data_IF_213876165517
#
_entry.id   IF_213876165517
#
_cell.length_a   1.000
_cell.length_b   1.000
_cell.length_c   1.000
_cell.angle_alpha   90.00
_cell.angle_beta   90.00
_cell.angle_gamma   90.00
#
_symmetry.space_group_name_H-M   'P 1'
#
loop_
_entity.id
_entity.type
_entity.pdbx_description
1 polymer ?
#
# COMPACT_ATOMS: atom_id res chain seq x y z
N UNK A 1 -2.73 40.06 -7.24
CA UNK A 1 -4.24 39.77 -7.46
C UNK A 1 -5.16 39.01 -6.73
N UNK A 2 -4.19 37.76 -5.91
CA UNK A 2 -4.91 37.18 -4.85
C UNK A 2 -5.75 38.02 -3.48
N UNK A 3 -5.11 38.79 -3.25
CA UNK A 3 -5.27 39.63 -2.23
C UNK A 3 -6.75 40.22 -3.01
N UNK A 4 -6.97 40.62 -3.99
CA UNK A 4 -8.03 41.40 -4.52
C UNK A 4 -9.25 40.46 -5.04
N UNK A 5 -9.10 39.32 -5.51
CA UNK A 5 -10.00 38.72 -5.29
C UNK A 5 -11.12 37.16 -4.08
N UNK A 6 -9.43 37.66 -3.35
CA UNK A 6 -9.99 37.25 -1.76
C UNK A 6 -11.08 38.00 -1.26
N UNK A 7 -10.90 39.19 -1.23
CA UNK A 7 -12.07 40.52 -0.82
C UNK A 7 -13.46 40.47 -1.73
N UNK A 8 -14.17 40.22 -1.29
CA UNK A 8 -15.89 40.33 -1.94
C UNK A 8 -16.10 41.71 -2.86
N UNK A 9 -15.92 43.11 -1.94
CA UNK A 9 -15.86 44.14 -2.19
C UNK A 9 -15.39 44.44 -3.47
N UNK A 10 -13.56 44.24 -3.36
CA UNK A 10 -13.30 44.46 -4.24
C UNK A 10 -13.34 43.45 -5.72
N UNK A 11 -13.77 41.88 -5.70
CA UNK A 11 -14.20 41.13 -6.33
C UNK A 11 -14.85 42.08 -7.60
N UNK A 12 -16.43 42.71 -6.60
CA UNK A 12 -17.42 42.78 -7.04
C UNK A 12 -17.17 44.12 -8.18
N UNK A 13 -15.99 44.94 -7.42
CA UNK A 13 -15.80 46.44 -8.18
C UNK A 13 -15.09 45.53 -9.88
N UNK A 14 -14.04 44.51 -9.43
CA UNK A 14 -13.38 43.89 -10.87
C UNK A 14 -14.28 42.99 -11.82
N UNK A 15 -15.34 42.74 -11.45
CA UNK A 15 -16.39 41.80 -11.81
C UNK A 15 -15.64 40.59 -12.02
N UNK A 16 -16.72 39.52 -11.89
CA UNK A 16 -16.37 38.14 -11.71
C UNK A 16 -15.98 37.50 -12.80
N UNK A 17 -15.78 37.49 -14.18
CA UNK A 17 -15.21 36.74 -15.44
C UNK A 17 -13.70 37.57 -15.38
N UNK A 18 -13.43 38.30 -14.58
CA UNK A 18 -11.76 39.10 -14.64
C UNK A 18 -10.98 38.11 -12.97
N UNK A 19 -12.25 38.02 -11.94
CA UNK A 19 -11.86 37.26 -11.37
C UNK A 19 -11.34 35.92 -10.87
N UNK A 20 -12.39 35.26 -11.88
CA UNK A 20 -12.46 33.73 -12.24
C UNK A 20 -11.24 33.41 -13.02
N UNK A 21 -10.45 34.42 -14.06
CA UNK A 21 -9.49 34.58 -14.81
C UNK A 21 -8.30 34.40 -14.08
N UNK A 22 -8.19 35.26 -13.05
CA UNK A 22 -7.43 35.61 -11.85
C UNK A 22 -6.90 34.27 -10.95
N UNK A 23 -7.88 33.58 -10.81
CA UNK A 23 -8.08 32.47 -9.84
C UNK A 23 -7.71 31.25 -10.64
N UNK A 24 -8.14 30.92 -11.28
CA UNK A 24 -7.56 29.94 -12.32
C UNK A 24 -5.83 29.75 -12.79
N UNK A 25 -5.17 31.32 -12.93
CA UNK A 25 -4.36 31.47 -13.46
C UNK A 25 -3.31 31.44 -11.99
N UNK A 26 -3.53 31.40 -10.95
CA UNK A 26 -3.50 31.14 -9.48
C UNK A 26 -2.89 29.91 -9.22
N UNK A 27 -4.32 29.40 -9.60
CA UNK A 27 -4.19 27.56 -9.12
C UNK A 27 -3.46 26.77 -10.00
N UNK A 28 -3.16 27.42 -11.66
CA UNK A 28 -2.62 26.69 -12.37
C UNK A 28 -1.30 27.04 -12.04
N UNK A 29 -0.42 28.09 -11.39
CA UNK A 29 0.62 28.59 -11.05
C UNK A 29 1.02 27.87 -9.38
N UNK A 30 0.13 27.01 -9.24
CA UNK A 30 0.73 26.37 -7.66
C UNK A 30 0.50 27.59 -6.86
N UNK A 31 0.16 28.65 -6.80
CA UNK A 31 0.45 29.60 -5.93
C UNK A 31 0.51 29.56 -4.42
N UNK A 32 1.45 29.66 -3.66
CA UNK A 32 1.89 29.38 -2.43
C UNK A 32 0.62 29.45 -1.53
N UNK A 33 -0.45 30.57 -1.39
CA UNK A 33 -1.53 31.08 -1.29
C UNK A 33 -2.81 30.74 -1.66
N UNK A 34 -2.34 29.26 -1.84
CA UNK A 34 -4.55 28.60 -2.72
C UNK A 34 -5.18 27.90 -1.68
N UNK A 35 -4.49 27.76 -0.48
CA UNK A 35 -5.25 27.52 0.42
C UNK A 35 -6.03 28.58 1.45
N UNK A 36 -5.59 29.75 1.81
CA UNK A 36 -6.05 31.05 2.21
C UNK A 36 -7.59 31.35 1.08
N UNK A 37 -6.98 31.63 -0.24
CA UNK A 37 -7.64 31.66 -0.73
C UNK A 37 -8.73 30.95 -1.42
N UNK A 38 -8.75 29.88 -1.73
CA UNK A 38 -9.80 28.80 -1.71
C UNK A 38 -11.17 28.70 -0.74
N UNK A 39 -10.42 29.35 0.57
CA UNK A 39 -11.38 29.61 1.74
C UNK A 39 -12.36 30.90 1.60
N UNK A 40 -11.38 31.94 1.12
CA UNK A 40 -12.04 33.02 0.85
C UNK A 40 -13.02 33.24 -0.67
N UNK A 41 -12.60 32.65 -1.65
CA UNK A 41 -13.02 32.43 -3.19
C UNK A 41 -14.15 31.53 -3.23
N UNK A 42 -14.02 30.54 -3.00
CA UNK A 42 -15.15 29.53 -3.05
C UNK A 42 -15.97 29.35 -2.52
N UNK A 43 -16.99 28.45 -2.58
CA UNK A 43 -18.35 28.19 -1.64
C UNK A 43 -18.15 27.15 -1.03
N UNK A 44 -18.51 26.91 0.31
CA UNK A 44 -18.57 25.69 1.16
C UNK A 44 -18.68 24.21 0.77
N UNK A 45 -19.59 24.29 -0.46
CA UNK A 45 -19.59 23.53 -1.24
C UNK A 45 -18.56 22.63 -2.02
N UNK A 46 -17.81 23.92 -2.92
CA UNK A 46 -16.82 23.56 -3.88
C UNK A 46 -15.19 23.77 -2.71
N UNK A 47 -15.13 24.19 -1.76
CA UNK A 47 -14.30 23.63 -1.01
C UNK A 47 -14.33 22.63 -0.36
N UNK A 48 -15.70 22.02 0.26
CA UNK A 48 -15.73 20.48 0.73
C UNK A 48 -15.58 19.54 -0.61
N UNK A 49 -15.90 19.79 -2.34
CA UNK A 49 -15.72 19.13 -3.44
C UNK A 49 -13.67 19.22 -3.10
N UNK A 50 -12.94 20.11 -3.72
CA UNK A 50 -11.88 19.84 -3.29
C UNK A 50 -11.32 19.18 -2.74
N UNK A 51 -11.64 19.42 -0.99
CA UNK A 51 -11.18 19.02 -0.08
C UNK A 51 -11.02 16.89 -0.35
N UNK A 52 -12.11 16.45 -1.06
CA UNK A 52 -12.31 15.42 -1.33
C UNK A 52 -11.89 14.43 -2.45
N UNK A 53 -11.57 15.58 -3.28
CA UNK A 53 -10.83 15.36 -4.63
C UNK A 53 -9.21 15.57 -4.01
N UNK A 54 -8.77 16.09 -3.17
CA UNK A 54 -6.89 16.17 -3.00
C UNK A 54 -6.99 14.79 -1.84
N UNK A 55 -7.98 14.85 -1.10
CA UNK A 55 -8.17 13.65 -0.39
C UNK A 55 -8.36 11.89 -1.30
N UNK A 56 -8.90 12.06 -1.81
CA UNK A 56 -8.39 11.48 -3.25
C UNK A 56 -7.31 10.70 -4.02
N UNK A 57 -7.06 12.06 -4.40
CA UNK A 57 -5.40 11.97 -5.53
C UNK A 57 -4.43 11.66 -4.16
N UNK A 58 -4.34 11.67 -3.02
CA UNK A 58 -3.56 11.57 -2.14
C UNK A 58 -3.71 10.11 -1.83
N UNK A 59 -4.70 9.47 -1.72
CA UNK A 59 -4.76 8.30 -1.48
C UNK A 59 -4.20 7.24 -2.44
N UNK A 60 -4.71 7.85 -3.84
CA UNK A 60 -4.40 7.13 -4.98
C UNK A 60 -2.83 7.28 -5.06
N UNK A 61 -2.68 8.15 -4.48
CA UNK A 61 -0.56 8.77 -4.98
C UNK A 61 0.29 7.57 -3.45
N UNK A 62 -0.83 7.35 -2.06
CA UNK A 62 -0.22 6.42 -1.18
C UNK A 62 -0.44 4.92 -1.74
N UNK A 63 -1.68 4.51 -2.22
CA UNK A 63 -1.77 3.31 -2.88
C UNK A 63 -0.58 2.25 -3.64
N UNK A 64 -0.77 3.69 -5.16
CA UNK A 64 0.16 3.34 -5.69
C UNK A 64 1.97 3.54 -5.46
N UNK A 65 2.40 4.36 -4.38
CA UNK A 65 3.34 4.09 -3.89
C UNK A 65 3.52 2.83 -3.16
N UNK A 66 2.38 2.45 -2.19
CA UNK A 66 2.26 0.90 -1.55
C UNK A 66 2.76 -0.26 -2.15
N UNK A 67 2.25 -0.13 -3.37
CA UNK A 67 1.95 -1.09 -4.97
C UNK A 67 3.64 -1.00 -5.42
N UNK A 68 4.55 0.11 -5.87
CA UNK A 68 5.71 0.18 -5.99
C UNK A 68 6.43 -0.45 -5.00
N UNK A 69 6.69 -0.73 -3.95
CA UNK A 69 6.96 -1.03 -2.95
C UNK A 69 7.29 -2.32 -2.64
N UNK A 70 5.77 -2.93 -2.82
CA UNK A 70 5.72 -4.35 -2.16
C UNK A 70 6.07 -5.40 -4.22
N UNK A 71 6.02 -4.08 -5.10
CA UNK A 71 6.43 -4.87 -6.20
C UNK A 71 8.09 -5.09 -6.37
N UNK A 72 8.61 -4.07 -5.28
CA UNK A 72 10.30 -4.03 -5.68
C UNK A 72 10.61 -5.20 -4.46
N UNK A 73 10.04 -5.28 -3.07
CA UNK A 73 9.75 -6.29 -2.10
C UNK A 73 9.86 -7.96 -2.93
N UNK A 74 8.73 -8.04 -3.92
CA UNK A 74 8.84 -9.08 -4.52
C UNK A 74 9.73 -9.58 -5.44
N UNK A 75 10.25 -8.55 -6.23
CA UNK A 75 11.13 -8.86 -6.79
C UNK A 75 12.77 -9.30 -6.50
N UNK A 76 13.26 -8.55 -5.50
CA UNK A 76 14.01 -9.12 -4.60
C UNK A 76 14.08 -10.38 -3.54
N UNK A 77 13.06 -10.19 -3.18
CA UNK A 77 12.48 -11.99 -2.56
C UNK A 77 12.79 -13.05 -4.06
N UNK A 78 12.13 -12.62 -4.99
CA UNK A 78 11.89 -13.35 -6.13
C UNK A 78 13.60 -13.87 -7.04
N UNK A 79 14.34 -12.86 -6.84
CA UNK A 79 15.97 -13.02 -7.47
C UNK A 79 16.72 -13.33 -6.82
N UNK A 80 16.46 -13.79 -4.86
CA UNK A 80 16.83 -14.89 -4.72
C UNK A 80 16.32 -15.97 -4.73
N UNK A 81 15.38 -16.23 -4.61
CA UNK A 81 14.68 -17.82 -4.88
C UNK A 81 14.82 -18.60 -5.93
N UNK A 82 14.95 -17.62 -7.28
CA UNK A 82 15.05 -17.83 -8.57
C UNK A 82 16.32 -18.62 -9.10
N UNK A 83 17.68 -18.32 -8.48
CA UNK A 83 19.10 -18.25 -8.32
C UNK A 83 19.21 -19.94 -8.10
N UNK A 84 18.01 -20.25 -7.22
CA UNK A 84 18.41 -21.77 -6.28
C UNK A 84 17.54 -22.67 -7.33
N UNK A 85 18.40 -23.75 -7.06
CA UNK A 85 17.55 -25.24 -7.85
C UNK A 85 15.89 -25.57 -6.79
N UNK A 86 15.36 -25.68 -7.93
CA UNK A 86 13.87 -26.17 -7.94
C UNK A 86 13.40 -26.78 -6.32
N UNK A 87 14.56 -27.35 -5.66
CA UNK A 87 14.37 -28.46 -4.45
C UNK A 87 14.35 -27.40 -3.62
N UNK A 88 15.58 -26.11 -3.68
CA UNK A 88 15.76 -25.36 -2.52
C UNK A 88 15.06 -24.21 -2.57
N UNK A 89 14.02 -23.77 -3.25
CA UNK A 89 13.49 -22.97 -3.43
C UNK A 89 12.35 -22.62 -2.46
N UNK A 90 11.69 -23.47 -2.36
CA UNK A 90 10.85 -23.67 -0.81
C UNK A 90 11.74 -23.53 0.20
N UNK A 91 12.83 -24.27 0.79
CA UNK A 91 13.60 -23.95 2.28
C UNK A 91 13.90 -22.51 1.91
N UNK A 92 14.25 -22.01 1.02
CA UNK A 92 14.98 -20.38 0.77
C UNK A 92 14.30 -19.27 1.22
N UNK A 93 12.70 -19.65 0.63
CA UNK A 93 12.13 -18.67 0.86
C UNK A 93 11.19 -18.43 1.98
N UNK A 94 10.64 -19.97 3.45
CA UNK A 94 10.60 -19.75 4.57
C UNK A 94 11.87 -19.19 5.97
N UNK A 95 13.10 -19.17 4.55
CA UNK A 95 14.61 -18.27 5.83
C UNK A 95 13.96 -17.00 5.21
N UNK A 96 13.61 -16.60 4.29
CA UNK A 96 13.31 -15.24 4.44
C UNK A 96 12.08 -14.46 4.75
N UNK A 97 10.97 -15.39 5.27
CA UNK A 97 10.00 -15.00 6.37
C UNK A 97 10.24 -14.01 6.89
N UNK A 98 9.75 -13.07 7.26
CA UNK A 98 9.88 -11.79 8.16
C UNK A 98 9.87 -12.27 9.46
N UNK A 99 10.53 -12.04 10.36
CA UNK A 99 10.42 -12.25 11.60
C UNK A 99 9.29 -11.90 12.66
N UNK A 100 8.28 -11.44 12.06
CA UNK A 100 7.23 -10.86 12.54
C UNK A 100 6.69 -10.16 11.59
N UNK A 101 5.19 -10.13 11.95
CA UNK A 101 4.64 -8.97 10.82
C UNK A 101 3.66 -7.43 12.34
N UNK A 102 4.03 -6.82 11.92
CA UNK A 102 4.24 -5.06 13.38
C UNK A 102 2.87 -4.36 12.49
N UNK A 103 2.28 -4.89 11.24
CA UNK A 103 0.74 -4.17 11.14
C UNK A 103 -0.12 -4.76 9.29
N UNK A 104 -1.03 -4.53 9.76
CA UNK A 104 -1.84 -4.76 8.13
C UNK A 104 -1.36 -4.34 7.01
N UNK A 105 -0.51 -3.08 6.67
CA UNK A 105 -0.09 -2.60 5.76
C UNK A 105 1.82 -3.09 6.05
N UNK A 106 2.22 -4.28 6.81
CA UNK A 106 3.43 -4.78 6.08
C UNK A 106 3.39 -4.91 4.46
N UNK A 107 4.45 -4.43 4.19
CA UNK A 107 5.12 -4.68 2.67
C UNK A 107 5.86 -6.11 2.49
N UNK A 108 6.41 -5.81 3.39
CA UNK A 108 7.08 -7.62 3.85
C UNK A 108 5.81 -8.71 3.47
N UNK A 109 5.72 -8.64 4.92
CA UNK A 109 4.44 -9.63 4.66
C UNK A 109 3.51 -9.89 3.84
N UNK A 110 2.68 -8.80 2.85
CA UNK A 110 2.31 -8.82 1.85
C UNK A 110 3.05 -9.39 0.63
N UNK A 111 4.08 -8.78 0.54
CA UNK A 111 5.21 -9.52 -0.38
C UNK A 111 5.26 -11.22 -0.56
N UNK A 112 5.47 -11.30 0.87
CA UNK A 112 5.73 -12.83 1.19
C UNK A 112 4.17 -13.58 0.77
N UNK A 113 3.01 -13.20 1.32
CA UNK A 113 1.86 -13.92 1.35
C UNK A 113 1.64 -13.87 -0.61
N UNK A 114 2.11 -12.75 -0.79
CA UNK A 114 1.69 -12.99 -2.40
C UNK A 114 2.67 -14.00 -3.29
N UNK A 115 3.72 -14.09 -2.77
CA UNK A 115 4.80 -15.10 -3.34
C UNK A 115 4.25 -16.20 -3.30
N UNK A 116 4.00 -16.86 -1.77
CA UNK A 116 3.20 -17.77 -1.09
C UNK A 116 2.28 -18.68 -2.28
N UNK A 117 1.58 -17.49 -2.31
CA UNK A 117 -0.09 -18.01 -3.11
C UNK A 117 0.22 -18.34 -4.23
N UNK A 118 1.24 -17.35 -5.24
CA UNK A 118 1.50 -17.83 -6.82
C UNK A 118 2.29 -18.80 -7.21
N UNK A 119 3.40 -18.97 -6.02
CA UNK A 119 4.20 -19.98 -6.50
C UNK A 119 3.99 -21.66 -5.74
N UNK A 120 3.40 -21.54 -4.57
CA UNK A 120 3.56 -22.71 -3.39
C UNK A 120 2.73 -23.04 -3.23
N UNK A 121 1.30 -22.78 -3.02
CA UNK A 121 0.18 -22.50 -2.85
C UNK A 121 0.14 -23.48 -3.99
N UNK A 122 -0.86 -25.04 -3.32
CA UNK A 122 -1.11 -26.55 -3.91
C UNK A 122 -0.09 -27.39 -3.78
N UNK A 123 1.63 -26.51 -3.97
CA UNK A 123 2.58 -27.44 -4.10
C UNK A 123 2.79 -28.60 -2.96
N UNK A 124 3.17 -29.74 -3.06
CA UNK A 124 3.36 -30.78 -2.47
C UNK A 124 4.93 -30.25 -1.87
N UNK A 125 4.81 -29.40 -0.55
CA UNK A 125 6.45 -29.26 -0.36
C UNK A 125 6.39 -29.49 1.56
N UNK A 126 7.55 -30.20 1.52
CA UNK A 126 8.26 -30.56 3.16
C UNK A 126 9.07 -29.45 3.49
N UNK A 127 9.19 -29.03 4.74
CA UNK A 127 10.60 -28.45 5.48
C UNK A 127 10.53 -29.05 7.06
N UNK A 128 11.86 -28.72 7.27
CA UNK A 128 12.79 -28.77 8.19
C UNK A 128 11.63 -28.37 9.43
N UNK A 129 11.43 -29.22 10.74
CA UNK A 129 10.40 -28.76 11.94
C UNK A 129 10.82 -27.54 12.33
N UNK A 130 12.21 -26.72 12.18
CA UNK A 130 12.49 -25.35 12.60
C UNK A 130 12.23 -24.25 11.74
N UNK A 131 12.10 -24.62 10.19
CA UNK A 131 11.26 -23.76 8.93
C UNK A 131 9.67 -23.83 9.37
N UNK A 132 9.04 -24.74 9.44
CA UNK A 132 7.74 -25.32 9.85
C UNK A 132 7.06 -24.55 10.95
N UNK A 133 7.67 -24.34 11.79
CA UNK A 133 7.31 -23.74 13.15
C UNK A 133 7.43 -21.97 12.85
N UNK A 134 8.95 -21.55 11.94
CA UNK A 134 8.86 -20.47 11.88
C UNK A 134 7.63 -19.68 11.05
N UNK A 135 6.97 -20.85 10.28
CA UNK A 135 5.86 -20.48 8.91
C UNK A 135 4.78 -20.34 9.56
N UNK A 136 4.43 -21.44 10.42
CA UNK A 136 3.43 -21.12 11.30
C UNK A 136 3.10 -19.90 11.96
N UNK A 137 4.44 -19.68 12.86
CA UNK A 137 4.03 -18.38 13.75
C UNK A 137 3.88 -16.98 12.60
N UNK A 138 4.46 -17.04 11.46
CA UNK A 138 4.31 -15.91 10.58
C UNK A 138 3.01 -15.50 10.18
N UNK A 139 2.69 -16.77 9.71
CA UNK A 139 1.12 -16.68 9.46
C UNK A 139 0.13 -16.51 10.35
N UNK A 140 -0.20 -16.86 11.61
CA UNK A 140 -1.20 -16.69 12.61
C UNK A 140 -1.05 -14.86 12.80
N UNK A 141 0.55 -14.45 12.81
CA UNK A 141 0.62 -13.22 12.95
C UNK A 141 -0.22 -12.54 11.77
N UNK A 142 0.24 -13.03 10.64
CA UNK A 142 -0.82 -12.19 9.15
C UNK A 142 -2.22 -12.67 9.91
N UNK A 143 -2.92 -13.25 10.37
CA UNK A 143 -3.84 -13.35 10.69
C UNK A 143 -4.42 -12.48 11.79
N UNK A 144 -2.90 -12.45 12.53
CA UNK A 144 -3.65 -11.51 13.90
C UNK A 144 -3.81 -10.08 13.40
N UNK A 145 -3.02 -9.78 12.25
CA UNK A 145 -3.38 -8.20 11.86
C UNK A 145 -3.38 -8.20 10.29
N UNK A 146 -4.68 -9.01 10.49
CA UNK A 146 -5.85 -8.84 9.31
C UNK A 146 -5.36 -8.85 8.14
N UNK A 147 -4.22 -9.57 7.72
CA UNK A 147 -3.69 -9.46 6.33
C UNK A 147 -4.32 -10.60 5.55
N UNK A 148 -4.47 -12.00 6.38
CA UNK A 148 -5.27 -13.08 6.09
C UNK A 148 -6.43 -13.48 6.64
N UNK A 149 -7.30 -14.07 6.27
CA UNK A 149 -8.55 -14.80 6.69
C UNK A 149 -8.20 -15.96 7.51
N UNK A 150 -9.29 -16.34 8.31
CA UNK A 150 -9.01 -17.58 8.84
C UNK A 150 -9.06 -19.04 8.20
N UNK A 151 -9.94 -18.61 7.28
CA UNK A 151 -9.82 -20.01 6.27
C UNK A 151 -8.42 -19.82 5.46
N UNK A 152 -7.79 -18.91 5.05
CA UNK A 152 -6.34 -18.76 3.90
C UNK A 152 -5.70 -19.36 5.31
N UNK A 153 -5.24 -19.15 6.62
CA UNK A 153 -4.81 -19.55 7.48
C UNK A 153 -4.87 -21.32 7.80
N UNK A 154 -6.17 -21.42 8.16
CA UNK A 154 -6.18 -22.97 7.76
C UNK A 154 -5.62 -23.91 6.78
N UNK A 155 -6.14 -23.16 5.00
CA UNK A 155 -5.23 -23.61 4.29
C UNK A 155 -3.87 -23.40 4.60
N UNK A 156 -2.97 -23.15 4.56
CA UNK A 156 -1.78 -22.44 4.62
C UNK A 156 -1.22 -23.71 6.00
N UNK A 157 -2.11 -23.58 6.89
CA UNK A 157 -1.69 -24.65 8.02
C UNK A 157 -1.46 -26.29 7.49
N UNK A 158 -2.22 -26.45 6.65
CA UNK A 158 -2.99 -27.73 5.90
C UNK A 158 -1.92 -28.54 5.18
N UNK A 159 -1.15 -27.25 4.11
CA UNK A 159 -0.70 -27.39 2.72
C UNK A 159 0.49 -27.69 2.77
N UNK A 160 0.94 -27.59 4.65
CA UNK A 160 2.44 -27.38 5.48
C UNK A 160 2.85 -28.43 5.80
N UNK A 161 3.67 -29.96 5.42
CA UNK A 161 3.64 -30.88 6.19
C UNK A 161 5.28 -30.80 6.15
N UNK A 162 5.02 -31.16 7.71
CA UNK A 162 6.14 -31.39 8.49
C UNK A 162 7.74 -32.82 7.70
N UNK A 163 8.27 -32.30 6.97
CA UNK A 163 9.18 -33.64 6.96
C UNK A 163 9.09 -34.46 8.22
N UNK A 164 9.04 -35.87 8.08
CA UNK A 164 8.87 -37.06 9.31
C UNK A 164 10.44 -37.38 9.66
N UNK A 165 10.92 -37.11 10.66
CA UNK A 165 12.00 -37.24 11.05
C UNK A 165 12.21 -38.78 11.45
N UNK A 166 13.36 -38.88 10.12
CA UNK A 166 14.24 -40.11 9.77
C UNK A 166 14.58 -40.96 11.10
N UNK A 167 14.01 -41.85 11.64
CA UNK A 167 14.88 -42.71 12.33
C UNK A 167 15.44 -43.76 11.87
#
# INVERSE_FOLDING_TARGET
MAGYIANSETRKILGEELAESWYKLLAERKYVGMDPLNKAYLSEEQLKKLQKEEAEEKRKEEEKNFRNKLEKQKELLLDKINLLPDNEKFEAFLEALPYGVYSHNSVEAKAVLEIYNEKFMNVDVSASKKLACKSYSFFVECYEYGLITKEELVEYITNFKEEPENE
#
